data_IF_737578010437
#
_entry.id   IF_737578010437
#
_cell.length_a   1.000
_cell.length_b   1.000
_cell.length_c   1.000
_cell.angle_alpha   90.00
_cell.angle_beta   90.00
_cell.angle_gamma   90.00
#
_symmetry.space_group_name_H-M   'P 1'
#
loop_
_entity.id
_entity.type
_entity.pdbx_description
1 polymer ?
#
# COMPACT_ATOMS: atom_id res chain seq x y z
N UNK A 1 -12.94 -8.95 -6.61
CA UNK A 1 -12.07 -7.57 -6.26
C UNK A 1 -11.77 -7.49 -4.74
N UNK A 2 -10.45 -7.62 -4.51
CA UNK A 2 -10.36 -7.67 -3.02
C UNK A 2 -9.83 -6.09 -2.57
N UNK A 3 -9.59 -5.71 -1.32
CA UNK A 3 -8.95 -4.60 -0.88
C UNK A 3 -7.79 -4.90 0.16
N UNK A 4 -7.12 -3.77 0.19
CA UNK A 4 -6.17 -3.92 1.46
C UNK A 4 -5.71 -2.17 1.43
N UNK A 5 -6.07 -2.31 2.90
CA UNK A 5 -5.54 -0.71 3.18
C UNK A 5 -4.44 -0.68 4.15
N UNK A 6 -3.67 0.26 3.61
CA UNK A 6 -1.99 0.16 4.74
C UNK A 6 -2.29 1.84 5.51
N UNK A 7 -2.18 1.30 6.57
CA UNK A 7 -1.87 3.41 6.95
C UNK A 7 -0.48 2.95 8.31
N UNK A 8 -0.22 4.12 7.59
CA UNK A 8 1.11 4.43 8.45
C UNK A 8 1.26 6.20 8.80
N UNK A 9 2.03 6.53 9.37
CA UNK A 9 2.69 8.15 9.09
C UNK A 9 3.50 8.51 8.11
N UNK A 10 3.20 9.88 7.27
CA UNK A 10 3.84 10.38 6.49
C UNK A 10 4.74 11.76 6.64
N UNK A 11 5.90 12.03 6.36
CA UNK A 11 6.20 13.59 7.15
C UNK A 11 5.34 14.53 6.04
N UNK A 12 5.46 15.99 6.88
CA UNK A 12 4.71 16.74 6.04
C UNK A 12 5.04 17.07 4.62
N UNK A 13 4.56 17.35 3.57
CA UNK A 13 4.77 17.97 2.37
C UNK A 13 5.49 16.85 1.35
N UNK A 14 5.21 15.85 1.65
CA UNK A 14 6.01 14.55 0.92
C UNK A 14 4.96 13.96 0.00
N UNK A 15 4.11 14.52 -0.19
CA UNK A 15 2.88 13.65 -0.93
C UNK A 15 3.17 13.81 -2.60
N UNK A 16 3.89 14.55 -3.01
CA UNK A 16 4.42 14.83 -4.56
C UNK A 16 5.30 13.47 -4.76
N UNK A 17 6.71 13.57 -3.81
CA UNK A 17 7.46 12.48 -3.85
C UNK A 17 7.14 11.02 -3.40
N UNK A 18 6.28 10.85 -2.77
CA UNK A 18 5.47 9.53 -2.71
C UNK A 18 4.89 8.88 -4.00
N UNK A 19 4.09 10.36 -4.56
CA UNK A 19 2.98 9.81 -5.83
C UNK A 19 4.39 9.72 -6.90
N UNK A 20 5.23 10.31 -7.14
CA UNK A 20 6.24 10.35 -8.49
C UNK A 20 6.88 8.63 -8.08
N UNK A 21 6.98 8.63 -6.90
CA UNK A 21 7.98 6.98 -6.09
C UNK A 21 6.92 5.75 -6.58
N UNK A 22 6.02 6.03 -6.85
CA UNK A 22 5.05 5.00 -7.11
C UNK A 22 3.87 4.66 -8.13
N UNK A 23 4.69 6.12 -8.88
CA UNK A 23 4.68 6.19 -10.78
C UNK A 23 5.35 5.52 -11.47
N UNK A 24 6.31 5.38 -10.75
CA UNK A 24 7.94 4.68 -11.55
C UNK A 24 7.63 3.47 -11.37
N UNK A 25 7.60 3.05 -9.73
CA UNK A 25 7.12 2.00 -9.41
C UNK A 25 5.74 0.42 -10.38
N UNK A 26 4.82 1.80 -10.53
CA UNK A 26 3.69 1.01 -11.23
C UNK A 26 3.69 0.99 -12.67
N UNK A 27 5.26 1.51 -13.41
CA UNK A 27 5.30 1.25 -14.83
C UNK A 27 6.42 -0.03 -14.92
N UNK A 28 6.79 -0.90 -13.30
CA UNK A 28 7.37 -2.08 -13.54
C UNK A 28 6.30 -3.47 -13.41
N UNK A 29 7.32 -4.59 -13.20
CA UNK A 29 6.56 -5.86 -13.61
C UNK A 29 5.77 -5.87 -11.98
N UNK A 30 6.27 -4.98 -10.97
CA UNK A 30 5.65 -5.54 -9.64
C UNK A 30 4.13 -5.43 -9.36
N UNK A 31 3.73 -4.37 -9.96
CA UNK A 31 2.19 -4.36 -9.66
C UNK A 31 1.60 -5.66 -10.46
N UNK A 32 1.94 -6.26 -11.30
CA UNK A 32 1.51 -7.16 -11.96
C UNK A 32 1.80 -8.59 -11.24
N UNK A 33 2.97 -8.91 -10.27
CA UNK A 33 3.13 -10.00 -9.91
C UNK A 33 2.35 -9.96 -8.42
N UNK A 34 2.05 -8.75 -8.39
CA UNK A 34 0.85 -8.59 -6.57
C UNK A 34 -0.37 -9.10 -6.71
N UNK A 35 -1.26 -8.65 -8.51
CA UNK A 35 -2.32 -8.49 -9.37
C UNK A 35 -2.68 -7.15 -8.71
N UNK A 36 -2.08 -6.19 -8.39
CA UNK A 36 -2.94 -5.08 -8.09
C UNK A 36 -3.63 -4.19 -9.66
N UNK A 37 -4.72 -4.50 -9.31
CA UNK A 37 -5.61 -3.52 -10.40
C UNK A 37 -5.85 -1.90 -10.56
N UNK A 38 -5.94 -1.51 -9.32
CA UNK A 38 -5.84 0.21 -8.59
C UNK A 38 -4.84 0.30 -7.55
N UNK A 39 -4.45 1.68 -7.45
CA UNK A 39 -3.70 2.16 -5.90
C UNK A 39 -4.44 3.22 -6.30
N UNK A 40 -4.89 3.57 -4.87
CA UNK A 40 -5.12 4.95 -4.63
C UNK A 40 -4.48 5.46 -3.29
N UNK A 41 -4.04 6.46 -3.40
CA UNK A 41 -3.27 7.31 -1.61
C UNK A 41 -4.02 8.09 -1.65
N UNK A 42 -3.99 8.32 0.23
CA UNK A 42 -4.67 9.46 0.49
C UNK A 42 -4.13 10.00 1.96
N UNK A 43 -4.03 11.26 2.36
CA UNK A 43 -3.32 11.96 3.43
C UNK A 43 -4.32 12.27 4.28
N UNK A 44 -3.92 12.13 5.69
CA UNK A 44 -5.19 12.51 6.47
C UNK A 44 -4.58 13.07 7.95
N UNK A 45 -4.24 14.55 7.87
CA UNK A 45 -2.64 14.90 8.45
C UNK A 45 -1.48 14.88 8.13
N UNK A 46 -1.44 13.79 9.46
CA UNK A 46 0.19 12.86 9.31
C UNK A 46 -0.09 11.81 9.18
N UNK A 47 -1.00 11.25 9.16
CA UNK A 47 -1.56 10.00 8.24
C UNK A 47 -1.72 9.67 6.51
N UNK A 48 -0.93 8.67 6.37
CA UNK A 48 -0.96 7.90 4.91
C UNK A 48 -1.85 6.21 5.24
N UNK A 49 -2.54 6.96 3.81
CA UNK A 49 -3.73 5.48 3.40
C UNK A 49 -2.65 5.17 2.17
N UNK A 50 -3.31 4.13 2.27
CA UNK A 50 -3.12 3.29 0.83
C UNK A 50 -3.52 2.11 0.26
N UNK A 51 -4.58 2.55 -0.13
CA UNK A 51 -5.64 1.59 -0.74
C UNK A 51 -5.02 0.26 -1.41
N UNK A 52 -5.07 -0.46 -2.16
CA UNK A 52 -4.58 -1.70 -2.88
C UNK A 52 -6.20 -2.56 -3.32
N UNK A 53 -6.84 -2.11 -4.58
CA UNK A 53 -7.66 -2.94 -5.22
C UNK A 53 -6.80 -4.32 -6.06
N UNK A 54 -7.32 -5.27 -5.77
CA UNK A 54 -6.75 -6.18 -6.86
C UNK A 54 -7.61 -7.76 -6.91
N UNK A 55 -7.45 -8.57 -8.02
CA UNK A 55 -8.28 -9.56 -8.44
C UNK A 55 -8.13 -10.52 -7.41
N UNK A 56 -6.99 -10.60 -6.67
CA UNK A 56 -6.71 -11.91 -5.31
C UNK A 56 -6.26 -11.21 -4.56
N UNK A 57 -6.55 -11.68 -3.06
CA UNK A 57 -5.90 -11.60 -1.85
C UNK A 57 -5.00 -10.84 -1.68
N UNK A 58 -4.80 -9.12 -1.39
CA UNK A 58 -3.72 -8.50 -1.47
C UNK A 58 -2.40 -8.52 -0.45
N UNK A 59 -3.25 -9.09 0.68
CA UNK A 59 -1.64 -9.18 1.58
C UNK A 59 -0.79 -10.50 1.64
N UNK A 60 -1.54 -12.07 1.08
CA UNK A 60 -0.61 -13.05 1.19
C UNK A 60 -0.04 -12.62 -0.16
N UNK A 61 -0.60 -11.77 -1.16
CA UNK A 61 0.48 -11.75 -2.72
C UNK A 61 1.60 -10.67 -2.30
N UNK A 62 1.46 -10.01 -1.62
CA UNK A 62 2.57 -8.43 -1.14
C UNK A 62 3.33 -9.37 -0.07
N UNK A 63 3.26 -10.79 0.64
CA UNK A 63 3.85 -11.35 1.38
C UNK A 63 5.00 -12.03 0.64
N UNK A 64 4.54 -12.33 -0.71
CA UNK A 64 5.50 -13.30 -1.46
C UNK A 64 6.03 -12.56 -1.98
N UNK A 65 6.19 -10.70 -2.35
CA UNK A 65 7.03 -10.33 -2.89
C UNK A 65 8.00 -9.46 -2.41
N UNK A 66 7.52 -9.99 -1.10
CA UNK A 66 8.80 -8.79 -0.04
C UNK A 66 10.01 -8.83 -0.40
N UNK A 67 10.53 -9.68 -0.45
CA UNK A 67 12.32 -10.09 -1.03
C UNK A 67 12.38 -9.62 -2.27
N UNK A 68 11.42 -9.45 -3.24
CA UNK A 68 11.60 -9.25 -4.65
C UNK A 68 12.78 -7.68 -4.53
N UNK A 69 13.30 -7.63 -5.70
CA UNK A 69 14.38 -6.18 -5.74
C UNK A 69 13.53 -5.07 -6.03
N UNK A 70 12.54 -5.00 -6.88
CA UNK A 70 11.87 -4.38 -7.11
C UNK A 70 11.01 -3.39 -5.71
N UNK A 71 9.90 -4.56 -5.22
CA UNK A 71 9.41 -4.32 -3.67
C UNK A 71 10.92 -3.48 -2.68
N UNK A 72 11.98 -4.16 -2.72
CA UNK A 72 12.63 -3.64 -1.81
C UNK A 72 13.38 -2.50 -1.88
N UNK A 73 13.54 -2.08 -3.14
CA UNK A 73 13.60 -0.67 -3.97
C UNK A 73 12.38 0.90 -3.33
N UNK A 74 11.38 0.20 -3.46
CA UNK A 74 10.68 0.94 -3.60
C UNK A 74 10.43 1.27 -1.84
N UNK A 75 10.18 -0.03 -1.26
CA UNK A 75 10.53 0.05 0.25
C UNK A 75 10.94 1.35 0.84
N UNK A 76 12.53 0.63 0.88
CA UNK A 76 13.45 1.66 0.65
C UNK A 76 13.43 2.83 0.85
N UNK A 77 13.00 3.24 -0.44
CA UNK A 77 12.79 4.64 -0.96
C UNK A 77 11.94 5.26 -0.22
N UNK A 78 10.63 4.85 0.39
CA UNK A 78 9.37 5.14 0.58
C UNK A 78 9.74 5.48 2.02
N UNK A 79 10.83 4.83 3.06
CA UNK A 79 11.04 4.60 4.56
C UNK A 79 11.62 6.22 4.24
N UNK A 80 12.35 7.32 3.32
CA UNK A 80 12.65 8.59 3.80
C UNK A 80 11.24 9.57 4.07
N UNK A 81 10.09 8.44 3.52
CA UNK A 81 8.63 9.90 3.59
C UNK A 81 7.71 9.35 5.09
N UNK A 82 8.17 7.59 5.18
CA UNK A 82 6.65 7.39 5.45
C UNK A 82 6.81 6.08 6.90
N UNK A 83 6.53 6.29 7.73
CA UNK A 83 7.26 5.43 9.24
C UNK A 83 6.03 4.52 9.54
N UNK A 84 6.03 3.92 10.49
CA UNK A 84 4.98 2.59 10.98
C UNK A 84 4.39 3.96 11.83
N UNK A 85 2.78 3.40 11.77
CA UNK A 85 1.75 4.25 12.38
C UNK A 85 1.98 4.30 14.29
N UNK A 86 2.08 3.25 14.39
CA UNK A 86 2.69 2.69 16.14
C UNK A 86 3.95 2.04 15.74
N UNK A 87 4.92 2.80 16.08
CA UNK A 87 6.24 2.12 15.78
C UNK A 87 6.96 1.50 17.10
N UNK A 88 5.97 1.13 18.63
CA UNK A 88 6.24 0.76 19.33
C UNK A 88 5.69 -0.87 19.23
N UNK A 89 4.85 -1.18 18.56
CA UNK A 89 4.16 -2.47 18.18
C UNK A 89 4.75 -2.86 16.76
N UNK A 90 5.43 -2.48 16.07
CA UNK A 90 5.95 -2.35 14.72
C UNK A 90 7.04 -3.75 14.61
N UNK A 91 6.42 -4.92 14.07
CA UNK A 91 6.89 -6.12 13.65
C UNK A 91 7.35 -6.45 12.17
N UNK A 92 6.85 -5.88 11.48
CA UNK A 92 6.74 -5.81 10.01
C UNK A 92 6.02 -5.28 9.17
N UNK A 93 5.85 -5.09 7.65
CA UNK A 93 4.70 -4.78 6.98
C UNK A 93 3.06 -5.31 7.43
N UNK A 94 3.18 -6.04 8.04
CA UNK A 94 1.76 -7.19 7.99
C UNK A 94 1.06 -6.03 9.51
N UNK A 95 2.07 -5.62 10.38
CA UNK A 95 1.42 -4.50 11.50
C UNK A 95 0.57 -3.19 10.87
N UNK A 96 1.06 -2.64 9.16
CA UNK A 96 0.58 -1.47 8.35
C UNK A 96 -0.70 -2.18 8.05
N UNK A 97 -1.33 -2.88 8.27
CA UNK A 97 -2.73 -3.74 7.35
C UNK A 97 -3.99 -3.31 8.28
N UNK A 98 -4.37 -2.48 7.97
CA UNK A 98 -6.07 -2.46 8.27
C UNK A 98 -6.79 -3.62 8.41
N UNK A 99 -7.61 -3.96 9.18
CA UNK A 99 -8.75 -5.03 9.64
C UNK A 99 -9.99 -4.68 8.21
N UNK A 100 -10.11 -5.16 7.36
CA UNK A 100 -11.27 -5.25 6.79
C UNK A 100 -12.40 -5.84 7.79
N UNK A 101 -13.38 -5.30 8.15
CA UNK A 101 -14.14 -6.14 9.43
C UNK A 101 -15.46 -5.95 8.60
N UNK A 102 -15.90 -5.05 7.89
CA UNK A 102 -17.34 -5.06 7.37
C UNK A 102 -17.05 -4.45 5.80
N UNK A 103 -18.08 -4.83 5.06
CA UNK A 103 -17.89 -4.38 3.47
C UNK A 103 -19.73 -5.00 3.05
N UNK A 104 -19.83 -4.03 2.37
CA UNK A 104 -21.21 -3.82 1.48
C UNK A 104 -20.80 -3.33 -0.37
N UNK A 105 -21.51 -3.63 -1.09
CA UNK A 105 -21.30 -3.51 -2.67
C UNK A 105 -22.51 -3.21 -3.00
N UNK A 106 -23.22 -2.61 -3.40
CA UNK A 106 -24.84 -2.37 -4.62
C UNK A 106 -24.20 -3.17 -5.53
N UNK A 107 -25.37 -4.20 -5.95
CA UNK A 107 -25.29 -5.38 -7.25
C UNK A 107 -25.83 -3.94 -8.22
N UNK A 108 -24.54 -3.98 -9.10
CA UNK A 108 -24.53 -3.04 -10.19
C UNK A 108 -25.86 -3.52 -10.87
N UNK A 109 -26.68 -2.79 -11.11
CA UNK A 109 -27.60 -2.55 -12.59
C UNK A 109 -26.31 -1.80 -13.69
N UNK A 110 -26.16 -3.51 -14.48
CA UNK A 110 -25.14 -3.24 -15.54
C UNK A 110 -25.05 -2.37 -16.46
#
# INVERSE_FOLDING_TARGET
MHHALIVARMAPDSAPDIAELFAASDNTELPHLVGVNRRTLFQFGDVYLHLIESERPPGPEIAKVTEHPEFKAVSDRLTAYVSPYDPQTWRGPKDAMAQQFYRWQRDGSG
#
